data_IF_699452003623
#
_entry.id   IF_699452003623
#
_cell.length_a   1.000
_cell.length_b   1.000
_cell.length_c   1.000
_cell.angle_alpha   90.00
_cell.angle_beta   90.00
_cell.angle_gamma   90.00
#
_symmetry.space_group_name_H-M   'P 1'
#
loop_
_entity.id
_entity.type
_entity.pdbx_description
1 polymer ?
#
# COMPACT_ATOMS: atom_id res chain seq x y z
N UNK A 1 -11.54 21.85 -18.23
CA UNK A 1 -11.91 21.97 -17.28
C UNK A 1 -11.04 21.28 -16.17
N UNK A 2 -10.42 21.76 -14.75
CA UNK A 2 -9.90 21.20 -13.43
C UNK A 2 -10.63 20.47 -12.97
N UNK A 3 -11.30 19.42 -13.54
CA UNK A 3 -11.60 18.40 -12.03
C UNK A 3 -11.46 18.13 -11.04
N UNK A 4 -12.15 18.77 -10.21
CA UNK A 4 -11.92 19.18 -8.79
C UNK A 4 -12.85 18.96 -7.55
N UNK A 5 -12.17 17.56 -6.86
CA UNK A 5 -13.40 16.57 -6.04
C UNK A 5 -13.91 17.47 -5.03
N UNK A 6 -15.44 17.40 -4.79
CA UNK A 6 -15.86 17.72 -3.50
C UNK A 6 -15.67 17.10 -2.05
N UNK A 7 -15.62 17.89 -1.21
CA UNK A 7 -15.21 17.53 -0.20
C UNK A 7 -15.52 16.19 0.53
N UNK A 8 -16.95 15.85 -0.13
CA UNK A 8 -17.29 14.28 0.21
C UNK A 8 -16.75 13.32 -0.43
N UNK A 9 -16.58 13.43 -1.50
CA UNK A 9 -15.39 12.44 -2.27
C UNK A 9 -13.87 12.81 -1.80
N UNK A 10 -13.51 13.32 -1.45
CA UNK A 10 -11.99 13.83 -0.22
C UNK A 10 -12.74 12.65 0.59
N UNK A 11 -13.38 12.94 1.21
CA UNK A 11 -13.39 12.04 2.92
C UNK A 11 -13.94 10.90 2.17
N UNK A 12 -14.76 10.44 1.29
CA UNK A 12 -14.76 8.81 0.94
C UNK A 12 -13.64 8.29 1.01
N UNK A 13 -12.71 8.57 -0.02
CA UNK A 13 -11.11 8.62 -0.47
C UNK A 13 -10.25 8.24 0.47
N UNK A 14 -10.21 9.33 1.71
CA UNK A 14 -9.47 9.09 3.01
C UNK A 14 -9.75 7.67 3.53
N UNK A 15 -11.31 7.86 3.59
CA UNK A 15 -12.01 6.51 4.70
C UNK A 15 -11.45 4.98 3.45
N UNK A 16 -11.66 5.33 2.23
CA UNK A 16 -11.26 4.10 1.33
C UNK A 16 -9.58 3.44 1.85
N UNK A 17 -8.97 4.53 1.61
CA UNK A 17 -7.24 4.14 2.08
C UNK A 17 -7.12 3.83 3.19
N UNK A 18 -7.97 4.43 4.64
CA UNK A 18 -7.39 3.86 6.01
C UNK A 18 -8.52 2.61 6.15
N UNK A 19 -9.08 2.28 5.71
CA UNK A 19 -9.49 0.86 5.78
C UNK A 19 -9.07 -0.23 4.90
N UNK A 20 -8.56 0.03 4.20
CA UNK A 20 -8.24 -0.89 2.98
C UNK A 20 -6.25 -0.78 2.69
N UNK A 21 -5.56 -1.51 3.23
CA UNK A 21 -4.13 -1.17 3.23
C UNK A 21 -3.59 -1.29 1.38
N UNK A 22 -3.93 -2.30 1.08
CA UNK A 22 -3.80 -2.85 -0.25
C UNK A 22 -4.25 -2.24 -0.98
N UNK A 23 -5.54 -1.43 -1.23
CA UNK A 23 -5.68 -0.14 -2.04
C UNK A 23 -5.19 0.96 -1.74
N UNK A 24 -4.85 1.05 -0.51
CA UNK A 24 -3.99 2.86 -0.63
C UNK A 24 -2.62 2.32 -1.10
N UNK A 25 -2.03 1.43 -1.05
CA UNK A 25 -0.41 0.69 -1.79
C UNK A 25 -0.50 0.99 -3.02
N UNK A 26 -1.53 0.32 -3.81
CA UNK A 26 -1.47 0.22 -4.96
C UNK A 26 -2.03 1.25 -5.77
N UNK A 27 -2.86 2.40 -5.34
CA UNK A 27 -3.44 3.50 -5.88
C UNK A 27 -2.59 4.58 -5.71
N UNK A 28 -1.88 4.82 -4.52
CA UNK A 28 -0.80 5.71 -4.04
C UNK A 28 0.50 5.87 -3.84
N UNK A 29 0.89 4.73 -3.44
CA UNK A 29 2.04 4.16 -3.09
C UNK A 29 2.97 4.16 -4.77
N UNK A 30 4.20 4.67 -4.77
CA UNK A 30 4.90 4.78 -5.73
C UNK A 30 6.51 4.30 -5.40
N UNK A 31 7.10 3.76 -6.40
CA UNK A 31 8.56 3.26 -6.26
C UNK A 31 9.35 3.62 -7.68
N UNK A 32 10.54 3.85 -6.84
CA UNK A 32 11.81 4.64 -8.56
C UNK A 32 12.17 3.19 -8.91
N UNK A 33 11.66 3.87 -10.25
CA UNK A 33 12.47 2.92 -11.39
C UNK A 33 13.62 3.37 -12.05
N UNK A 34 14.58 2.57 -12.56
CA UNK A 34 15.85 3.52 -13.13
C UNK A 34 15.55 4.38 -14.47
N UNK A 35 14.83 3.82 -15.36
CA UNK A 35 14.55 4.71 -16.71
C UNK A 35 13.26 5.40 -16.59
N UNK A 36 12.44 5.08 -15.94
CA UNK A 36 10.96 5.37 -15.94
C UNK A 36 10.67 6.66 -14.45
N UNK A 37 11.34 6.97 -13.84
CA UNK A 37 11.11 7.69 -12.91
C UNK A 37 10.38 6.86 -11.70
N UNK A 38 9.49 7.97 -11.15
CA UNK A 38 8.57 7.29 -9.96
C UNK A 38 7.13 6.51 -10.99
N UNK A 39 6.86 5.40 -10.96
CA UNK A 39 5.88 4.52 -11.23
C UNK A 39 4.86 3.88 -10.04
N UNK A 40 3.67 3.47 -10.24
CA UNK A 40 2.42 2.99 -9.15
C UNK A 40 3.75 1.86 -8.90
N UNK A 41 3.29 1.19 -7.39
CA UNK A 41 3.69 0.12 -6.76
C UNK A 41 2.42 -1.05 -6.74
N UNK A 42 2.37 -1.29 -8.01
CA UNK A 42 1.63 -2.44 -8.29
C UNK A 42 2.20 -3.67 -7.48
N UNK A 43 0.94 -4.54 -5.94
CA UNK A 43 1.54 -5.71 -5.33
C UNK A 43 1.23 -6.52 -6.67
N UNK A 44 2.17 -7.45 -6.49
CA UNK A 44 2.06 -9.07 -6.90
C UNK A 44 1.13 -9.60 -6.13
N UNK A 45 0.07 -10.79 -6.08
CA UNK A 45 -0.52 -11.60 -5.47
C UNK A 45 -0.01 -12.01 -4.10
N UNK A 46 0.87 -12.54 -4.10
CA UNK A 46 1.32 -12.84 -2.72
C UNK A 46 2.06 -11.76 -1.80
N UNK A 47 2.46 -10.34 -2.54
CA UNK A 47 2.41 -9.46 -1.82
C UNK A 47 1.04 -8.65 -0.89
N UNK A 48 0.45 -8.88 -1.57
CA UNK A 48 -1.62 -8.74 -1.32
C UNK A 48 -1.49 -9.56 -0.26
N UNK A 49 -1.48 -10.78 -0.29
CA UNK A 49 -1.55 -11.50 0.93
C UNK A 49 -0.88 -11.63 1.85
N UNK A 50 0.50 -11.13 1.51
CA UNK A 50 1.20 -10.27 3.11
C UNK A 50 0.88 -9.21 3.78
N UNK A 51 0.33 -8.02 2.94
CA UNK A 51 -0.25 -7.46 3.48
C UNK A 51 -1.46 -7.42 4.18
N UNK A 52 -2.31 -8.31 4.03
CA UNK A 52 -3.75 -9.06 4.60
C UNK A 52 -3.14 -9.77 5.70
N UNK A 53 -2.50 -10.78 5.69
CA UNK A 53 -1.86 -11.51 6.85
C UNK A 53 -1.04 -10.67 7.95
N UNK A 54 -0.62 -9.61 7.68
CA UNK A 54 -0.01 -8.31 8.54
C UNK A 54 -1.11 -7.52 9.51
N UNK A 55 -2.39 -6.96 8.60
CA UNK A 55 -3.18 -6.89 9.03
C UNK A 55 -4.15 -7.34 10.19
N UNK A 56 -4.20 -8.84 9.61
CA UNK A 56 -4.62 -9.95 10.65
C UNK A 56 -4.20 -10.39 11.43
N UNK A 57 -2.92 -10.52 11.50
CA UNK A 57 -2.25 -10.91 12.43
C UNK A 57 -1.36 -10.13 12.92
N UNK A 58 -1.30 -10.12 14.44
CA UNK A 58 0.24 -9.60 15.26
C UNK A 58 1.04 -9.61 14.86
N UNK A 59 1.75 -11.31 14.98
CA UNK A 59 3.00 -11.78 14.44
C UNK A 59 2.70 -12.46 13.76
N UNK A 60 3.54 -12.29 12.40
CA UNK A 60 3.90 -12.83 11.47
C UNK A 60 5.13 -13.61 11.10
N UNK A 61 5.30 -15.02 10.41
CA UNK A 61 6.80 -15.51 9.87
C UNK A 61 6.84 -15.78 9.02
N UNK A 62 7.55 -15.28 8.27
CA UNK A 62 7.36 -15.11 6.51
C UNK A 62 8.96 -16.55 6.21
N UNK A 63 8.31 -17.81 5.29
CA UNK A 63 9.43 -18.70 4.73
C UNK A 63 9.51 -17.77 3.42
N UNK A 64 10.03 -17.13 2.89
CA UNK A 64 10.48 -16.58 1.70
C UNK A 64 11.82 -16.61 1.06
N UNK A 65 11.98 -16.93 -0.43
CA UNK A 65 12.93 -16.92 -1.25
C UNK A 65 13.59 -15.66 -1.16
N UNK A 66 14.63 -15.63 -1.97
CA UNK A 66 15.65 -13.81 -2.09
C UNK A 66 15.09 -12.91 -3.44
N UNK A 67 14.67 -11.76 -2.91
CA UNK A 67 14.94 -10.95 -4.40
C UNK A 67 13.34 -10.66 -4.70
N UNK A 68 12.00 -11.13 -3.61
CA UNK A 68 11.26 -10.87 -3.77
C UNK A 68 10.25 -9.44 -3.25
N UNK A 69 11.46 -8.58 -3.08
CA UNK A 69 11.21 -7.37 -2.34
C UNK A 69 10.11 -7.03 -1.34
N UNK A 70 10.51 -7.87 -0.36
CA UNK A 70 9.44 -7.91 1.17
C UNK A 70 9.47 -6.66 1.66
N UNK A 71 11.53 -6.31 1.80
CA UNK A 71 11.45 -5.20 2.52
C UNK A 71 10.72 -3.73 2.04
N UNK A 72 10.33 -3.66 0.56
CA UNK A 72 9.45 -2.43 -0.33
C UNK A 72 7.77 -2.73 0.40
N UNK A 73 7.43 -3.68 0.42
CA UNK A 73 6.45 -3.81 0.62
C UNK A 73 5.31 -3.90 1.86
N UNK A 74 6.37 -4.51 2.86
CA UNK A 74 6.46 -4.19 4.60
C UNK A 74 6.67 -2.40 4.56
N UNK A 75 7.85 -1.83 3.84
CA UNK A 75 7.91 -0.41 4.21
C UNK A 75 6.74 0.55 3.47
N UNK A 76 5.62 0.05 2.20
CA UNK A 76 5.01 0.04 2.27
C UNK A 76 3.36 0.14 3.52
N UNK A 77 3.60 -1.01 4.03
CA UNK A 77 2.58 -1.53 4.76
C UNK A 77 2.45 -0.33 6.30
N UNK A 78 4.17 -0.43 6.39
CA UNK A 78 4.41 0.95 7.32
C UNK A 78 4.20 2.50 7.62
N UNK A 79 4.09 2.67 6.24
CA UNK A 79 3.94 3.95 5.31
C UNK A 79 2.48 4.13 5.46
N UNK A 80 1.50 3.17 5.59
CA UNK A 80 -0.19 2.97 5.97
C UNK A 80 -0.06 3.08 6.88
N UNK A 81 0.11 2.31 8.03
CA UNK A 81 0.05 2.14 9.49
C UNK A 81 0.37 3.57 10.54
N UNK A 82 1.58 4.25 9.57
CA UNK A 82 1.82 5.90 10.20
C UNK A 82 0.53 6.80 9.74
N UNK A 83 0.08 6.84 8.81
CA UNK A 83 -1.06 7.46 8.24
C UNK A 83 -2.40 7.23 8.85
N UNK A 84 -2.38 5.85 8.96
CA UNK A 84 -4.13 5.54 9.22
C UNK A 84 -4.59 4.06 10.69
N UNK A 85 -2.97 3.87 11.16
CA UNK A 85 -3.31 2.73 12.28
C UNK A 85 -3.08 3.73 13.33
N UNK A 86 -3.98 3.17 14.28
CA UNK A 86 -4.00 3.53 15.79
C UNK A 86 -3.78 2.51 16.88
#
# INVERSE_FOLDING_TARGET
MSYSLSKEEILKEVIRSGKDPVYFINNYAKISHPLKGLIPFNTYDFQTDLIENFNDHRFNIILKARQLGISTITAAYVAWMMMFHR
#
